data_IF_923141107190
#
_entry.id   IF_923141107190
#
_cell.length_a   1.000
_cell.length_b   1.000
_cell.length_c   1.000
_cell.angle_alpha   90.00
_cell.angle_beta   90.00
_cell.angle_gamma   90.00
#
_symmetry.space_group_name_H-M   'P 1'
#
loop_
_entity.id
_entity.type
_entity.pdbx_description
1 polymer ?
#
# COMPACT_ATOMS: atom_id res chain seq x y z
N UNK A 1 -6.46 -11.23 -5.86
CA UNK A 1 -4.80 -10.54 -5.72
C UNK A 1 -4.63 -11.64 -4.91
N UNK A 2 -2.88 -12.15 -5.28
CA UNK A 2 -1.85 -12.88 -4.44
C UNK A 2 -1.15 -11.70 -4.00
N UNK A 3 -0.56 -11.17 -2.93
CA UNK A 3 0.41 -10.28 -2.62
C UNK A 3 1.91 -11.09 -2.77
N UNK A 4 2.74 -9.94 -2.77
CA UNK A 4 4.28 -10.58 -3.60
C UNK A 4 4.94 -11.58 -2.46
N UNK A 5 5.86 -12.63 -2.57
CA UNK A 5 7.03 -13.05 -1.46
C UNK A 5 8.37 -12.23 -1.82
N UNK A 6 8.68 -11.65 -1.30
CA UNK A 6 9.43 -10.87 -0.88
C UNK A 6 11.09 -11.53 -0.10
N UNK A 7 12.20 -10.90 -0.19
CA UNK A 7 13.36 -10.56 0.32
C UNK A 7 12.85 -10.53 2.21
N UNK A 8 13.01 -11.14 3.33
CA UNK A 8 13.56 -10.77 4.72
C UNK A 8 13.37 -8.76 5.00
N UNK A 9 12.91 -8.48 5.39
CA UNK A 9 12.93 -6.82 5.66
C UNK A 9 12.37 -6.10 5.02
N UNK A 10 11.86 -6.77 4.01
CA UNK A 10 11.39 -5.97 2.47
C UNK A 10 9.45 -6.01 3.21
N UNK A 11 8.85 -4.75 2.36
CA UNK A 11 7.69 -4.72 2.94
C UNK A 11 6.69 -4.56 1.19
N UNK A 12 5.53 -4.81 1.36
CA UNK A 12 4.38 -4.24 -0.22
C UNK A 12 3.72 -3.48 0.80
N UNK A 13 2.82 -2.92 -0.35
CA UNK A 13 2.14 -1.97 -0.03
C UNK A 13 0.64 -1.67 -1.24
N UNK A 14 0.03 -2.04 -1.04
CA UNK A 14 -1.31 -2.12 -1.74
C UNK A 14 -1.78 -0.52 -1.54
N UNK A 15 -2.55 0.38 -2.54
CA UNK A 15 -3.56 1.59 -2.50
C UNK A 15 -4.94 1.07 -2.82
N UNK A 16 -5.73 1.45 -2.45
CA UNK A 16 -6.87 1.41 -2.35
C UNK A 16 -7.75 2.93 -2.36
N UNK A 17 -8.60 3.21 -2.38
CA UNK A 17 -9.48 4.31 -2.39
C UNK A 17 -10.19 3.98 -1.31
N UNK A 18 -10.26 5.50 -0.61
CA UNK A 18 -11.45 4.83 0.87
C UNK A 18 -12.65 4.45 1.04
N UNK A 19 -13.14 5.23 -0.27
CA UNK A 19 -14.37 5.24 -0.01
C UNK A 19 -15.46 4.50 -0.59
N UNK A 20 -14.50 3.73 -1.83
CA UNK A 20 -15.07 2.35 -2.78
C UNK A 20 -14.07 1.23 -2.60
N UNK A 21 -13.32 1.17 -1.73
CA UNK A 21 -12.22 -0.26 -1.33
C UNK A 21 -11.60 -0.47 -3.03
N UNK A 22 -11.50 0.25 -3.95
CA UNK A 22 -11.49 -0.22 -5.38
C UNK A 22 -9.81 0.05 -5.31
N UNK A 23 -9.02 -0.83 -5.79
CA UNK A 23 -7.36 -0.92 -5.62
C UNK A 23 -6.50 -0.21 -6.83
N UNK A 24 -5.52 0.69 -6.23
CA UNK A 24 -5.29 1.27 -6.88
C UNK A 24 -3.65 0.51 -8.31
N UNK A 25 -3.50 1.10 -9.15
CA UNK A 25 -1.78 0.81 -9.38
C UNK A 25 -0.68 1.54 -8.98
N UNK A 26 0.32 1.59 -9.22
CA UNK A 26 1.77 2.41 -8.64
C UNK A 26 1.73 3.33 -9.58
N UNK A 27 0.83 3.44 -10.33
CA UNK A 27 0.92 5.20 -10.84
C UNK A 27 -0.54 5.55 -10.53
N UNK A 28 -0.98 5.04 -9.66
CA UNK A 28 -2.86 5.76 -8.70
C UNK A 28 -3.49 5.82 -9.56
N UNK A 29 -3.75 5.08 -10.88
CA UNK A 29 -4.85 4.75 -12.02
C UNK A 29 -5.78 3.36 -11.10
N UNK A 30 -6.82 3.58 -11.22
CA UNK A 30 -7.57 2.40 -10.70
C UNK A 30 -7.44 0.97 -11.30
N UNK A 31 -6.92 0.11 -10.82
CA UNK A 31 -7.05 -1.42 -11.26
C UNK A 31 -7.74 -1.68 -11.85
N UNK A 32 -8.09 -1.66 -13.15
CA UNK A 32 -9.12 -2.68 -14.16
C UNK A 32 -8.60 -4.06 -14.82
N UNK A 33 -7.90 -4.72 -14.22
CA UNK A 33 -7.38 -6.19 -14.73
C UNK A 33 -5.71 -6.07 -14.96
N UNK A 34 -4.86 -4.83 -15.10
CA UNK A 34 -3.85 -4.87 -15.47
C UNK A 34 -2.93 -3.74 -14.75
N UNK A 35 -1.87 -3.85 -14.67
CA UNK A 35 -0.56 -3.27 -13.88
C UNK A 35 -0.28 -3.81 -12.41
N UNK A 36 0.79 -2.80 -12.43
CA UNK A 36 0.97 -2.96 -10.74
C UNK A 36 0.64 -1.97 -9.84
N UNK A 37 0.47 -2.76 -8.61
CA UNK A 37 -0.48 -2.75 -7.41
C UNK A 37 0.07 -2.58 -6.16
N UNK A 38 1.75 -3.35 -6.42
CA UNK A 38 2.25 -3.18 -4.85
C UNK A 38 3.67 -2.58 -5.06
N UNK A 39 3.28 -1.31 -4.12
CA UNK A 39 4.72 -0.55 -4.03
C UNK A 39 5.65 -1.50 -3.02
N UNK A 40 7.18 -1.72 -3.47
CA UNK A 40 7.97 -2.43 -2.81
C UNK A 40 8.86 -1.60 -2.34
N UNK A 41 9.07 -2.10 -1.19
CA UNK A 41 9.87 -1.11 -0.01
C UNK A 41 11.16 -1.90 1.05
N UNK A 42 11.95 -1.62 0.68
CA UNK A 42 13.64 -2.32 1.70
C UNK A 42 13.30 -2.22 3.31
N UNK A 43 12.28 -1.10 3.72
CA UNK A 43 12.17 -1.13 5.05
C UNK A 43 10.82 -0.76 6.04
N UNK A 44 10.43 -0.72 6.47
CA UNK A 44 9.07 -0.33 7.37
C UNK A 44 9.52 1.21 7.57
N UNK A 45 10.71 1.73 7.65
CA UNK A 45 11.38 3.60 7.53
C UNK A 45 10.77 3.77 6.57
N UNK A 46 11.11 3.41 5.22
CA UNK A 46 10.95 4.16 3.66
C UNK A 46 9.25 3.45 3.34
N UNK A 47 8.95 2.69 4.25
CA UNK A 47 7.56 2.40 4.18
C UNK A 47 6.22 3.37 4.42
N UNK A 48 6.64 3.61 5.62
CA UNK A 48 5.82 4.50 6.31
C UNK A 48 6.38 6.36 5.73
N UNK A 49 7.72 6.75 5.62
CA UNK A 49 7.41 7.69 4.98
C UNK A 49 6.92 7.86 3.56
N UNK A 50 6.90 6.99 2.70
CA UNK A 50 6.14 7.41 1.48
C UNK A 50 4.19 7.36 1.92
N UNK A 51 4.07 6.32 3.04
CA UNK A 51 2.78 6.70 3.37
C UNK A 51 2.50 7.76 3.86
N UNK A 52 2.82 8.52 4.11
CA UNK A 52 3.14 9.90 5.09
C UNK A 52 2.90 11.23 4.09
N UNK A 53 3.55 10.71 3.06
CA UNK A 53 3.71 11.67 1.95
C UNK A 53 2.65 11.90 1.04
N UNK A 54 2.34 10.47 0.82
CA UNK A 54 1.05 10.19 0.03
C UNK A 54 -0.18 10.90 1.05
N UNK A 55 -0.47 10.53 2.17
CA UNK A 55 -1.67 10.98 2.70
C UNK A 55 -1.59 12.62 2.73
N UNK A 56 -0.38 13.22 2.38
CA UNK A 56 -0.29 14.59 2.58
C UNK A 56 -0.91 14.91 1.53
N UNK A 57 -0.91 14.09 0.27
CA UNK A 57 -1.23 14.66 -1.06
C UNK A 57 -2.58 14.53 -1.41
N UNK A 58 -3.35 13.28 -0.60
CA UNK A 58 -4.11 12.71 -1.13
C UNK A 58 -5.12 11.92 -0.07
N UNK A 59 -6.11 12.56 0.39
CA UNK A 59 -6.78 11.89 2.20
C UNK A 59 -7.73 10.68 1.77
N UNK A 60 -8.24 10.73 0.40
CA UNK A 60 -9.29 9.52 -0.13
C UNK A 60 -8.55 8.16 -0.26
N UNK A 61 -6.82 8.17 -0.03
CA UNK A 61 -6.56 6.64 -0.23
C UNK A 61 -5.92 5.79 1.42
N UNK A 62 -6.15 4.40 1.62
CA UNK A 62 -5.92 3.87 2.32
C UNK A 62 -4.83 2.98 1.74
N UNK A 63 -3.71 2.63 2.57
CA UNK A 63 -2.30 2.27 2.42
C UNK A 63 -2.46 0.42 3.61
N UNK A 64 -2.49 -0.40 2.71
CA UNK A 64 -2.56 -1.77 3.09
C UNK A 64 -0.96 -2.17 3.48
N UNK A 65 0.14 -2.46 4.25
CA UNK A 65 0.86 -2.83 4.59
C UNK A 65 1.16 -4.28 5.30
N UNK A 66 1.87 -5.06 4.10
CA UNK A 66 2.31 -6.84 4.17
C UNK A 66 3.80 -6.50 4.79
N UNK A 67 4.09 -7.89 5.01
CA UNK A 67 5.31 -8.20 5.12
C UNK A 67 5.84 -9.18 4.42
N UNK A 68 7.31 -9.55 4.29
CA UNK A 68 8.28 -10.27 3.01
C UNK A 68 7.22 -11.89 2.75
N UNK A 69 6.29 -12.44 3.94
CA UNK A 69 5.87 -12.85 3.19
C UNK A 69 4.33 -12.95 2.71
N UNK A 70 4.22 -11.82 2.71
CA UNK A 70 2.37 -11.42 2.06
C UNK A 70 1.68 -11.60 3.03
N UNK A 71 2.13 -11.47 4.52
CA UNK A 71 1.29 -11.57 5.85
C UNK A 71 0.98 -9.66 5.85
N UNK A 72 -0.03 -9.60 6.27
CA UNK A 72 -1.01 -8.08 6.67
C UNK A 72 -0.49 -7.76 7.51
N UNK A 73 -0.06 -6.60 8.13
CA UNK A 73 0.20 -6.05 9.26
C UNK A 73 -0.55 -4.84 9.68
N UNK A 74 -0.80 -3.77 9.20
CA UNK A 74 -2.05 -3.08 9.09
C UNK A 74 -2.28 -2.25 8.07
N UNK A 75 -3.16 -1.11 8.06
CA UNK A 75 -3.86 -0.78 7.33
C UNK A 75 -3.76 1.22 7.59
N UNK A 76 -3.06 2.04 6.93
CA UNK A 76 -3.20 3.53 7.42
C UNK A 76 -4.13 4.09 6.53
N UNK A 77 -4.90 5.18 6.95
CA UNK A 77 -5.53 6.36 6.48
C UNK A 77 -5.18 7.50 6.71
N UNK A 78 -6.18 8.27 6.39
CA UNK A 78 -6.64 9.62 7.06
C UNK A 78 -6.69 9.82 8.11
N UNK A 79 -7.77 8.56 8.83
CA UNK A 79 -7.84 8.68 10.06
C UNK A 79 -7.12 7.66 11.33
N UNK A 80 -5.93 7.83 10.55
CA UNK A 80 -4.89 7.16 11.24
C UNK A 80 -4.78 5.49 10.79
N UNK A 81 -3.91 4.80 11.70
CA UNK A 81 -3.51 3.66 11.63
C UNK A 81 -4.43 2.22 11.86
N UNK A 82 -5.03 1.41 11.63
CA UNK A 82 -6.03 0.03 11.48
C UNK A 82 -5.46 -0.81 11.88
#
# INVERSE_FOLDING_TARGET
MKPPILDNGHFSVLVAELNTGIVLTTEFKRHLGSGEMFWIFENIEKTNKFIDSELKKNHEYEFSVRNSKGEYLFTRGINGKR
#
